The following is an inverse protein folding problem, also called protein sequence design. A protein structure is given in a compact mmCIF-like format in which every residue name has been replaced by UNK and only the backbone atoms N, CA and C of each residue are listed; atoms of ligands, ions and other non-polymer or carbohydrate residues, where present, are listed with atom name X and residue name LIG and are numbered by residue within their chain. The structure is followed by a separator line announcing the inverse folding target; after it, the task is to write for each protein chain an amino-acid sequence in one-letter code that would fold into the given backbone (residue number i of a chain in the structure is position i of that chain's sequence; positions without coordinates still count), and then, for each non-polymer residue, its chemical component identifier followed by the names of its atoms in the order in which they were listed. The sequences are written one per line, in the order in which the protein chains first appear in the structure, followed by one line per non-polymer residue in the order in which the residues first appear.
data_IF_926740551644
#
_entry.id   IF_926740551644
#
_cell.length_a   1.000
_cell.length_b   1.000
_cell.length_c   1.000
_cell.angle_alpha   90.00
_cell.angle_beta   90.00
_cell.angle_gamma   90.00
#
_symmetry.space_group_name_H-M   'P 1'
#
loop_
_entity.id
_entity.type
_entity.pdbx_description
1 polymer ?
#
# COMPACT_ATOMS: atom_id res chain seq x y z
N UNK A 1 -38.38 10.26 28.94
CA UNK A 1 -38.43 10.63 27.45
C UNK A 1 -36.94 9.81 27.62
N UNK A 2 -36.49 8.60 27.10
CA UNK A 2 -35.13 8.32 26.80
C UNK A 2 -34.95 8.63 25.23
N UNK A 3 -34.08 9.66 24.75
CA UNK A 3 -33.44 9.21 23.29
C UNK A 3 -32.62 8.62 23.67
N UNK A 4 -32.07 7.64 22.96
CA UNK A 4 -31.56 6.85 22.16
C UNK A 4 -30.27 7.59 20.83
N UNK A 5 -29.77 8.35 21.51
CA UNK A 5 -28.76 9.26 20.25
C UNK A 5 -28.63 7.82 19.58
N UNK A 6 -28.70 7.74 18.56
CA UNK A 6 -28.15 6.88 17.00
C UNK A 6 -26.89 7.67 17.29
N UNK A 7 -25.43 6.63 18.01
CA UNK A 7 -24.25 6.98 17.33
C UNK A 7 -23.94 6.88 15.78
N UNK A 8 -23.84 7.72 15.31
CA UNK A 8 -23.38 7.13 13.85
C UNK A 8 -22.65 6.05 13.58
N UNK A 9 -23.36 5.25 12.89
CA UNK A 9 -22.54 3.73 12.21
C UNK A 9 -21.74 4.35 11.95
N UNK A 10 -20.19 4.41 12.31
CA UNK A 10 -18.65 4.44 11.83
C UNK A 10 -19.00 3.32 10.81
N UNK A 11 -18.53 4.15 9.62
CA UNK A 11 -19.11 3.50 8.17
C UNK A 11 -17.60 2.36 8.23
N UNK A 12 -18.34 1.48 8.09
CA UNK A 12 -17.81 0.34 7.97
C UNK A 12 -17.04 0.39 6.39
N UNK A 13 -15.90 0.38 6.39
CA UNK A 13 -14.76 0.11 5.06
C UNK A 13 -14.91 1.31 4.08
N UNK A 14 -14.25 2.34 4.22
CA UNK A 14 -13.50 3.26 3.20
C UNK A 14 -12.26 2.41 2.74
N UNK A 15 -12.79 2.19 1.57
CA UNK A 15 -11.87 1.53 0.55
C UNK A 15 -11.11 3.06 -0.08
N UNK A 16 -9.74 2.75 -0.08
CA UNK A 16 -8.91 3.73 -0.51
C UNK A 16 -8.79 3.35 -2.15
N UNK A 17 -8.92 3.49 -3.08
CA UNK A 17 -8.62 3.24 -4.46
C UNK A 17 -7.51 4.46 -5.27
N UNK A 18 -6.22 3.91 -5.64
CA UNK A 18 -5.70 4.84 -5.85
C UNK A 18 -5.05 4.81 -7.37
N UNK A 19 -4.89 5.49 -8.13
CA UNK A 19 -3.98 5.43 -9.56
C UNK A 19 -2.87 6.08 -9.32
N UNK A 20 -2.15 5.57 -9.48
CA UNK A 20 -0.32 6.12 -9.53
C UNK A 20 0.83 5.76 -10.73
N UNK A 21 1.47 6.99 -11.06
CA UNK A 21 2.16 6.85 -12.23
C UNK A 21 3.74 6.95 -11.81
N UNK A 22 4.33 5.86 -12.20
CA UNK A 22 5.74 5.68 -11.71
C UNK A 22 6.26 6.82 -12.54
N UNK A 23 7.33 7.61 -11.43
CA UNK A 23 8.62 9.12 -11.90
C UNK A 23 9.92 8.34 -11.55
N UNK A 24 10.10 7.90 -10.26
CA UNK A 24 11.53 7.03 -10.73
C UNK A 24 11.43 5.98 -10.02
N UNK A 25 12.24 5.03 -10.13
CA UNK A 25 12.82 3.65 -10.03
C UNK A 25 14.13 4.05 -9.80
N UNK A 26 14.59 3.00 -8.27
CA UNK A 26 15.78 2.78 -7.87
C UNK A 26 16.11 1.56 -7.30
N UNK A 27 16.94 0.64 -7.75
CA UNK A 27 16.88 -0.17 -7.33
C UNK A 27 17.99 -0.48 -6.33
N UNK A 28 18.47 -1.85 -5.55
CA UNK A 28 19.45 -2.14 -4.69
C UNK A 28 20.86 -1.55 -4.67
N UNK A 29 21.32 -1.59 -5.71
CA UNK A 29 22.67 -1.03 -6.53
C UNK A 29 22.29 0.71 -5.77
N UNK A 30 21.66 1.15 -5.58
CA UNK A 30 21.00 2.60 -5.60
C UNK A 30 21.69 3.41 -6.70
N UNK A 31 20.94 2.73 -7.73
CA UNK A 31 20.78 3.12 -9.08
C UNK A 31 19.53 3.61 -8.83
N UNK A 32 19.15 5.45 -9.56
CA UNK A 32 17.97 5.81 -9.80
C UNK A 32 17.91 5.95 -11.18
N UNK A 33 16.78 5.80 -11.85
CA UNK A 33 16.61 6.07 -13.13
C UNK A 33 15.06 6.95 -12.98
N UNK A 34 14.54 7.43 -13.83
CA UNK A 34 13.33 8.01 -14.56
C UNK A 34 12.47 6.78 -15.09
N UNK A 35 11.48 6.37 -14.41
CA UNK A 35 10.62 5.59 -14.41
C UNK A 35 8.82 5.78 -15.23
N UNK A 36 8.67 5.03 -15.87
CA UNK A 36 7.38 4.99 -16.81
C UNK A 36 6.04 4.11 -16.53
N UNK A 37 4.93 4.05 -16.58
CA UNK A 37 3.83 2.99 -16.39
C UNK A 37 3.16 3.75 -15.17
N UNK A 38 1.76 3.05 -15.25
CA UNK A 38 0.87 2.91 -14.04
C UNK A 38 0.53 1.75 -13.41
N UNK A 39 0.53 1.93 -12.20
CA UNK A 39 -0.36 1.29 -11.11
C UNK A 39 -1.56 1.87 -9.89
N UNK A 40 -1.89 0.78 -9.89
CA UNK A 40 -3.32 1.25 -8.80
C UNK A 40 -3.39 0.40 -8.14
N UNK A 41 -3.55 0.53 -6.68
CA UNK A 41 -3.97 0.47 -5.13
C UNK A 41 -5.37 0.20 -5.01
N UNK A 42 -5.62 -0.59 -4.12
CA UNK A 42 -6.67 -0.55 -3.36
C UNK A 42 -6.43 -1.20 -2.06
N UNK A 43 -6.74 -0.09 -1.09
CA UNK A 43 -6.71 -0.39 0.58
C UNK A 43 -8.08 0.03 1.12
N UNK A 44 -8.52 -1.54 1.66
CA UNK A 44 -9.88 -1.72 2.00
C UNK A 44 -8.91 -1.89 3.78
N UNK A 45 -9.81 -1.32 4.57
CA UNK A 45 -9.60 -1.17 6.32
C UNK A 45 -10.79 -2.74 6.48
N UNK A 46 -9.82 -3.54 7.35
CA UNK A 46 -10.38 -4.52 7.98
C UNK A 46 -10.68 -4.20 9.72
N UNK A 47 -9.69 -3.82 10.51
CA UNK A 47 -10.16 -3.99 11.62
C UNK A 47 -8.89 -2.48 11.91
N UNK A 48 -9.40 -1.54 12.22
CA UNK A 48 -8.06 -0.11 12.24
C UNK A 48 -8.81 0.22 13.30
N UNK A 49 -7.86 0.98 14.15
CA UNK A 49 -8.11 2.09 15.35
C UNK A 49 -8.15 3.53 14.62
N UNK A 50 -8.36 4.68 15.17
CA UNK A 50 -8.73 5.64 15.33
C UNK A 50 -7.94 6.59 14.76
N UNK A 51 -6.45 5.61 14.19
CA UNK A 51 -5.14 6.01 13.52
C UNK A 51 -5.20 5.81 12.32
N UNK A 52 -5.61 4.57 11.85
CA UNK A 52 -5.91 4.07 10.93
C UNK A 52 -4.62 2.75 11.02
N UNK A 53 -4.29 2.58 12.32
CA UNK A 53 -3.45 1.58 12.37
C UNK A 53 -4.15 -0.02 12.30
N UNK A 54 -4.02 -0.95 11.51
CA UNK A 54 -4.63 -2.17 11.81
C UNK A 54 -4.57 -3.15 10.59
N UNK A 55 -5.40 -4.02 10.48
CA UNK A 55 -5.82 -5.30 9.40
C UNK A 55 -6.23 -4.26 8.04
N UNK A 56 -5.67 -4.40 7.03
CA UNK A 56 -6.25 -4.45 5.46
C UNK A 56 -6.20 -5.39 4.52
N UNK A 57 -7.00 -5.11 3.78
CA UNK A 57 -7.48 -5.91 2.68
C UNK A 57 -6.26 -4.92 1.13
N UNK A 58 -5.50 -5.37 0.66
CA UNK A 58 -4.75 -4.79 -0.43
C UNK A 58 -4.78 -5.27 -1.74
N UNK A 59 -5.13 -4.85 -2.57
CA UNK A 59 -4.62 -5.33 -3.57
C UNK A 59 -4.01 -4.40 -4.93
N UNK A 60 -3.03 -4.74 -5.82
CA UNK A 60 -2.32 -4.04 -6.81
C UNK A 60 -3.06 -4.73 -8.50
N UNK A 61 -3.39 -3.53 -9.23
CA UNK A 61 -3.44 -3.76 -10.54
C UNK A 61 -5.24 -4.49 -11.01
N UNK A 62 -5.76 -4.75 -10.01
CA UNK A 62 -6.95 -5.41 -9.89
C UNK A 62 -6.84 -6.48 -9.56
N UNK A 63 -5.74 -7.11 -9.34
CA UNK A 63 -5.01 -8.46 -8.57
C UNK A 63 -6.10 -8.88 -7.23
N UNK A 64 -5.85 -10.07 -7.04
CA UNK A 64 -5.98 -10.95 -5.95
C UNK A 64 -5.96 -9.89 -4.57
N UNK A 65 -7.51 -9.74 -3.26
CA UNK A 65 -7.07 -9.01 -2.41
C UNK A 65 -6.09 -9.92 -1.52
N UNK A 66 -5.14 -9.18 -0.88
CA UNK A 66 -3.73 -9.94 0.06
C UNK A 66 -3.91 -9.23 1.56
N UNK A 67 -3.68 -10.18 2.66
CA UNK A 67 -3.95 -9.61 3.98
C UNK A 67 -2.81 -8.39 3.94
N UNK A 68 -3.03 -6.85 4.33
CA UNK A 68 -1.76 -6.39 4.57
C UNK A 68 -1.92 -5.57 6.31
N UNK A 69 -0.93 -5.02 7.21
CA UNK A 69 -0.80 -4.32 8.13
C UNK A 69 -0.44 -3.21 7.61
N UNK A 70 -1.57 -2.20 8.25
CA UNK A 70 -0.77 -0.51 8.50
C UNK A 70 -0.50 0.06 9.41
N UNK A 71 0.81 0.91 9.70
CA UNK A 71 1.22 2.06 10.84
C UNK A 71 0.00 2.71 11.25
N UNK A 72 -0.73 3.33 10.31
CA UNK A 72 -1.23 4.59 10.05
C UNK A 72 -2.55 4.96 8.79
N UNK A 73 -3.34 5.70 8.64
CA UNK A 73 -4.31 6.06 7.34
C UNK A 73 -3.13 6.10 5.82
N UNK A 74 -1.48 6.74 6.48
CA UNK A 74 -0.95 6.71 5.67
C UNK A 74 -0.40 5.86 5.21
N UNK A 75 -0.37 4.81 6.10
CA UNK A 75 0.25 3.64 5.81
C UNK A 75 2.41 4.02 7.30
N UNK A 76 3.04 2.93 6.89
CA UNK A 76 3.32 1.88 5.94
C UNK A 76 2.02 1.13 6.11
N UNK A 77 2.07 0.55 5.00
CA UNK A 77 1.42 -0.66 4.31
C UNK A 77 1.83 -1.68 4.13
N UNK A 78 2.14 -2.59 4.94
CA UNK A 78 2.93 -3.84 4.10
C UNK A 78 2.41 -5.54 3.98
N UNK A 79 2.82 -5.52 3.09
CA UNK A 79 1.96 -7.04 2.31
C UNK A 79 3.22 -8.27 2.07
N UNK A 80 2.82 -9.07 1.62
CA UNK A 80 3.69 -10.51 0.89
C UNK A 80 2.74 -11.10 0.27
N UNK A 81 3.50 -10.98 -1.23
CA UNK A 81 2.27 -11.27 -2.80
C UNK A 81 2.69 -12.74 -2.89
N UNK A 82 4.12 -13.32 -1.99
CA UNK A 82 4.85 -13.97 -2.12
C UNK A 82 5.52 -14.85 -0.71
N UNK A 83 5.81 -16.05 -1.05
CA UNK A 83 6.62 -16.48 -0.28
C UNK A 83 8.43 -15.84 -0.39
N UNK A 84 9.07 -15.38 0.20
CA UNK A 84 10.37 -14.85 0.39
C UNK A 84 9.59 -13.05 -0.21
N UNK A 85 8.71 -12.80 -0.79
CA UNK A 85 8.22 -11.54 -1.06
C UNK A 85 8.07 -10.72 -0.02
N UNK A 86 8.46 -9.17 -0.37
CA UNK A 86 7.95 -8.08 1.16
C UNK A 86 7.89 -6.97 0.07
N UNK A 87 6.33 -6.12 0.65
CA UNK A 87 5.82 -4.84 -0.26
C UNK A 87 5.81 -4.25 1.09
N UNK A 88 6.11 -2.76 0.69
CA UNK A 88 5.84 -1.54 1.27
C UNK A 88 5.25 -0.47 0.52
N UNK A 89 3.58 0.02 0.57
CA UNK A 89 3.17 1.14 0.45
C UNK A 89 3.42 2.37 1.91
N UNK A 90 3.98 3.74 1.20
CA UNK A 90 4.32 4.75 1.79
C UNK A 90 3.53 6.05 1.36
N UNK A 91 2.60 6.88 1.86
CA UNK A 91 2.42 8.09 1.41
C UNK A 91 2.81 8.77 1.82
N UNK A 92 3.76 10.05 1.39
CA UNK A 92 5.21 10.97 1.46
C UNK A 92 3.92 12.11 1.38
N UNK A 93 2.69 12.50 0.84
CA UNK A 93 2.07 13.53 1.07
C UNK A 93 0.30 13.07 0.17
N UNK A 94 -0.18 14.15 0.33
CA UNK A 94 -1.59 13.54 -0.54
C UNK A 94 -1.50 13.25 -1.88
N UNK A 95 -0.12 13.40 -2.96
CA UNK A 95 -0.11 13.17 -4.18
C UNK A 95 0.70 12.04 -4.65
N UNK A 96 1.66 11.92 -3.28
CA UNK A 96 3.09 10.98 -3.72
C UNK A 96 2.98 9.76 -2.45
N UNK A 97 3.79 8.64 -3.42
CA UNK A 97 3.78 7.48 -2.23
C UNK A 97 5.15 6.99 -2.96
N UNK A 98 6.04 6.03 -1.98
CA UNK A 98 7.19 5.25 -2.41
C UNK A 98 5.92 3.80 -2.24
N UNK A 99 6.53 3.13 -2.85
CA UNK A 99 6.68 1.67 -3.41
C UNK A 99 7.64 0.73 -3.01
N UNK A 100 8.06 0.31 -2.26
CA UNK A 100 9.23 -0.57 -2.12
C UNK A 100 8.81 -1.95 -1.80
N UNK A 101 9.23 -2.61 -2.79
CA UNK A 101 9.32 -3.96 -3.50
C UNK A 101 10.57 -5.07 -3.24
N UNK A 102 10.81 -6.53 -2.23
CA UNK A 102 11.56 -6.74 -1.41
C UNK A 102 11.76 -8.21 -2.16
N UNK A 103 12.66 -8.38 -2.41
CA UNK A 103 12.64 -10.39 -2.59
C UNK A 103 14.43 -10.58 -1.71
N UNK A 104 13.26 -10.94 -0.79
CA UNK A 104 14.38 -11.67 0.64
C UNK A 104 15.06 -13.20 0.02
N UNK A 105 14.11 -13.66 -0.56
CA UNK A 105 13.98 -15.33 -1.39
C UNK A 105 13.89 -15.51 -2.02
N UNK A 106 14.82 -15.76 -2.82
CA UNK A 106 14.32 -15.99 -4.26
C UNK A 106 13.49 -17.52 -4.87
N UNK A 107 14.02 -18.09 -4.60
CA UNK A 107 14.33 -19.62 -4.58
C UNK A 107 14.91 -20.18 -5.67
N UNK A 108 15.86 -19.39 -6.36
CA UNK A 108 16.51 -19.62 -7.20
C UNK A 108 18.23 -19.60 -6.86
N UNK A 109 18.37 -19.30 -5.36
CA UNK A 109 20.00 -18.78 -5.29
C UNK A 109 20.41 -17.59 -5.39
N UNK A 110 19.40 -16.85 -6.20
CA UNK A 110 19.68 -14.84 -6.25
C UNK A 110 20.34 -14.26 -5.22
N UNK A 111 20.83 -13.34 -5.04
CA UNK A 111 21.03 -13.03 -4.23
C UNK A 111 19.58 -11.95 -3.58
N UNK A 112 19.32 -11.51 -2.59
CA UNK A 112 18.22 -10.26 -1.99
C UNK A 112 18.46 -9.49 -3.10
N UNK A 113 17.05 -8.78 -3.27
CA UNK A 113 16.93 -7.66 -4.14
C UNK A 113 16.02 -7.15 -3.63
N UNK A 114 15.80 -5.62 -3.58
CA UNK A 114 14.83 -4.43 -3.86
C UNK A 114 14.62 -3.18 -4.50
N UNK A 115 13.23 -3.04 -4.84
CA UNK A 115 13.67 -1.80 -5.57
C UNK A 115 12.43 -0.79 -5.25
N UNK A 116 13.05 0.48 -5.14
CA UNK A 116 11.97 1.39 -4.87
C UNK A 116 11.34 2.43 -6.13
N UNK A 117 9.91 2.24 -5.97
CA UNK A 117 9.61 3.33 -6.99
C UNK A 117 8.71 4.27 -6.44
N UNK A 118 9.02 6.07 -6.84
CA UNK A 118 8.32 6.84 -6.33
C UNK A 118 7.07 7.83 -7.63
N UNK A 119 6.36 7.75 -6.49
CA UNK A 119 5.00 7.64 -7.50
C UNK A 119 4.52 8.91 -7.44
N UNK A 120 3.59 8.99 -8.57
CA UNK A 120 2.55 10.07 -8.35
C UNK A 120 1.35 9.76 -8.40
N UNK A 121 0.59 9.56 -7.11
CA UNK A 121 -1.03 9.72 -6.96
C UNK A 121 -2.16 10.53 -6.95
N UNK A 122 -3.16 9.86 -7.21
CA UNK A 122 -4.34 10.64 -7.17
C UNK A 122 -5.44 9.49 -6.53
N UNK A 123 -6.34 9.97 -5.71
CA UNK A 123 -7.11 9.16 -4.59
C UNK A 123 -8.58 8.92 -5.60
N UNK A 124 -9.07 8.22 -5.90
CA UNK A 124 -9.93 7.63 -6.89
C UNK A 124 -11.11 8.02 -5.73
N UNK A 125 -12.74 8.19 -6.68
CA UNK A 125 -14.01 8.45 -5.36
C UNK A 125 -14.76 7.05 -5.73
#
# INVERSE_FOLDING_TARGET
ALSLAALPAAAEGARTSLECDHVTACSEAGTCAAANGRVSFVLAPVDTDATGAGAYELSVDGGASMPAQAMSFAGPFLWAPALGARETLTFTSETSALWLRQTIESGTGAPPSADIDFLTCRILP
#
